data_IF_028956761634
#
_entry.id   IF_028956761634
#
_cell.length_a   1.000
_cell.length_b   1.000
_cell.length_c   1.000
_cell.angle_alpha   90.00
_cell.angle_beta   90.00
_cell.angle_gamma   90.00
#
_symmetry.space_group_name_H-M   'P 1'
#
loop_
_entity.id
_entity.type
_entity.pdbx_description
1 polymer ?
#
# COMPACT_ATOMS: atom_id res chain seq x y z
N UNK A 1 -13.94 10.36 13.63
CA UNK A 1 -13.44 9.02 13.90
C UNK A 1 -14.83 8.05 13.47
N UNK A 2 -14.84 7.40 12.67
CA UNK A 2 -16.05 6.36 12.26
C UNK A 2 -15.84 5.77 13.04
N UNK A 3 -17.80 5.66 13.55
CA UNK A 3 -17.62 4.20 14.49
C UNK A 3 -17.67 2.53 14.04
N UNK A 4 -16.47 2.06 13.91
CA UNK A 4 -15.83 0.82 13.53
C UNK A 4 -16.94 -0.63 14.45
N UNK A 5 -18.40 -0.92 14.95
CA UNK A 5 -18.63 -1.64 15.45
C UNK A 5 -17.91 -3.10 15.15
N UNK A 6 -17.51 -3.79 17.01
CA UNK A 6 -16.85 -4.93 16.38
C UNK A 6 -17.96 -5.99 17.28
N UNK A 7 -18.64 -6.27 16.10
CA UNK A 7 -20.28 -7.17 16.48
C UNK A 7 -19.43 -8.71 16.91
N UNK A 8 -18.65 -9.34 16.31
CA UNK A 8 -18.70 -10.80 17.13
C UNK A 8 -17.14 -11.62 17.06
N UNK A 9 -16.81 -11.98 17.80
CA UNK A 9 -15.53 -13.29 17.57
C UNK A 9 -16.27 -14.82 17.53
N UNK A 10 -16.26 -14.92 16.05
CA UNK A 10 -16.55 -17.04 16.04
C UNK A 10 -14.89 -17.61 15.76
N UNK A 11 -15.07 -18.95 16.05
CA UNK A 11 -14.20 -19.70 15.92
C UNK A 11 -14.31 -20.67 14.53
N UNK A 12 -13.91 -20.49 13.51
CA UNK A 12 -14.13 -21.34 11.72
C UNK A 12 -12.84 -22.06 12.08
N UNK A 13 -13.00 -23.38 11.83
CA UNK A 13 -12.05 -24.39 11.27
C UNK A 13 -10.84 -24.21 13.00
N UNK A 14 -11.13 -23.84 14.28
CA UNK A 14 -10.32 -23.75 15.52
C UNK A 14 -9.57 -22.42 16.03
N UNK A 15 -9.99 -21.61 14.47
CA UNK A 15 -9.33 -19.99 14.63
C UNK A 15 -10.05 -18.89 15.01
N UNK A 16 -9.90 -18.23 15.65
CA UNK A 16 -10.71 -17.03 15.72
C UNK A 16 -10.94 -15.83 14.39
N UNK A 17 -12.08 -15.50 14.08
CA UNK A 17 -11.96 -14.72 13.14
C UNK A 17 -12.95 -13.44 13.99
N UNK A 18 -12.70 -12.26 13.79
CA UNK A 18 -13.68 -11.02 14.08
C UNK A 18 -14.32 -10.26 12.91
N UNK A 19 -15.43 -10.19 13.33
CA UNK A 19 -15.77 -9.14 12.43
C UNK A 19 -16.14 -7.79 12.86
N UNK A 20 -15.92 -7.15 11.53
CA UNK A 20 -15.81 -5.55 11.43
C UNK A 20 -16.91 -4.57 10.81
N UNK A 21 -17.78 -3.78 11.50
CA UNK A 21 -18.30 -3.08 10.09
C UNK A 21 -17.90 -1.60 9.86
N UNK A 22 -17.54 -1.31 8.80
CA UNK A 22 -17.36 -0.13 8.44
C UNK A 22 -18.54 0.47 6.77
N UNK A 23 -18.68 1.65 6.95
CA UNK A 23 -19.80 1.98 6.31
C UNK A 23 -20.55 1.02 5.50
N UNK A 24 -21.66 0.60 6.03
CA UNK A 24 -22.32 -0.88 5.88
C UNK A 24 -21.72 -1.96 5.12
N UNK A 25 -20.14 -1.86 5.63
CA UNK A 25 -19.69 -3.45 4.87
C UNK A 25 -19.18 -4.20 6.22
N UNK A 26 -18.92 -5.21 6.04
CA UNK A 26 -18.66 -6.21 7.19
C UNK A 26 -17.06 -7.15 6.25
N UNK A 27 -16.02 -6.69 7.68
CA UNK A 27 -14.97 -7.33 7.18
C UNK A 27 -14.72 -8.48 8.10
N UNK A 28 -14.08 -9.37 7.34
CA UNK A 28 -13.57 -10.57 8.66
C UNK A 28 -11.71 -10.54 8.59
N UNK A 29 -11.54 -10.75 10.14
CA UNK A 29 -10.09 -10.20 10.15
C UNK A 29 -9.68 -12.13 10.74
N UNK A 30 -8.76 -12.67 10.45
CA UNK A 30 -8.11 -13.37 11.17
C UNK A 30 -6.21 -12.99 11.92
N UNK A 31 -6.43 -12.95 13.15
CA UNK A 31 -4.80 -12.52 13.61
C UNK A 31 -4.13 -13.73 13.36
N UNK A 32 -4.17 -14.35 13.59
CA UNK A 32 -3.76 -15.79 13.52
C UNK A 32 -2.55 -16.36 12.31
N UNK A 33 -3.67 -15.82 11.22
CA UNK A 33 -3.59 -16.40 10.04
C UNK A 33 -2.89 -15.05 9.41
N UNK A 34 -2.74 -13.58 9.92
CA UNK A 34 -2.24 -12.34 9.31
C UNK A 34 -3.33 -11.90 7.66
N UNK A 35 -4.54 -12.62 8.09
CA UNK A 35 -5.49 -12.49 7.23
C UNK A 35 -6.67 -11.06 7.16
N UNK A 36 -7.18 -10.37 6.10
CA UNK A 36 -8.64 -9.70 6.08
C UNK A 36 -9.39 -9.64 5.09
N UNK A 37 -10.36 -9.44 4.63
CA UNK A 37 -10.70 -9.60 3.55
C UNK A 37 -11.53 -8.45 2.75
N UNK A 38 -10.57 -6.93 3.80
CA UNK A 38 -10.03 -6.07 2.52
C UNK A 38 -8.87 -6.08 1.63
N UNK A 39 -7.70 -7.66 2.16
CA UNK A 39 -7.16 -7.84 0.82
C UNK A 39 -5.59 -6.91 1.59
N UNK A 40 -6.10 -5.98 2.27
CA UNK A 40 -4.44 -5.29 2.40
C UNK A 40 -3.71 -5.65 3.19
N UNK A 41 -3.87 -6.64 4.17
CA UNK A 41 -3.29 -7.29 5.31
C UNK A 41 -2.66 -8.39 4.87
N UNK A 42 -2.92 -8.87 3.52
CA UNK A 42 -2.61 -10.36 2.89
C UNK A 42 -1.48 -9.39 1.88
N UNK A 43 -1.55 -8.18 1.59
CA UNK A 43 -0.80 -7.65 0.43
C UNK A 43 0.11 -6.68 0.71
N UNK A 44 -0.40 -6.20 1.64
CA UNK A 44 0.71 -5.30 2.11
C UNK A 44 1.68 -5.70 3.08
N UNK A 45 1.24 -7.19 3.51
CA UNK A 45 1.84 -8.00 5.50
C UNK A 45 2.22 -7.07 6.12
N UNK A 46 1.27 -5.87 6.29
CA UNK A 46 1.28 -4.74 7.28
C UNK A 46 -0.32 -4.81 7.90
N UNK A 47 -0.47 -5.04 9.07
CA UNK A 47 -2.21 -4.24 9.60
C UNK A 47 -2.91 -3.68 9.31
N UNK A 48 -3.70 -4.00 8.32
CA UNK A 48 -5.32 -2.75 7.82
C UNK A 48 -5.64 -2.12 8.75
N UNK A 49 -6.47 -1.16 8.32
CA UNK A 49 -7.27 -0.40 9.21
C UNK A 49 -8.29 -1.07 10.47
N UNK A 50 -8.69 -2.38 9.76
CA UNK A 50 -9.94 -3.29 10.19
C UNK A 50 -8.93 -4.56 11.01
N UNK A 51 -8.02 -4.40 10.78
CA UNK A 51 -6.92 -5.34 11.90
C UNK A 51 -6.30 -4.64 12.87
N UNK A 52 -6.27 -3.07 12.92
CA UNK A 52 -5.71 -2.45 13.83
C UNK A 52 -7.39 -2.07 15.36
N UNK A 53 -8.16 -2.11 14.45
CA UNK A 53 -9.26 -1.78 15.44
C UNK A 53 -9.62 -3.67 16.17
N UNK A 54 -9.19 -4.45 15.62
CA UNK A 54 -9.57 -5.81 16.50
C UNK A 54 -8.16 -5.76 17.35
N UNK A 55 -7.29 -5.68 16.82
CA UNK A 55 -6.19 -5.44 18.09
C UNK A 55 -6.14 -4.49 19.43
N UNK A 56 -6.90 -3.04 18.70
CA UNK A 56 -7.31 -2.80 19.97
C UNK A 56 -8.48 -3.40 20.99
N UNK A 57 -9.34 -3.50 20.05
CA UNK A 57 -10.32 -4.13 21.38
C UNK A 57 -10.03 -5.29 22.29
N UNK A 58 -8.75 -5.84 21.57
CA UNK A 58 -8.40 -6.96 22.15
C UNK A 58 -6.88 -6.57 23.10
N UNK A 59 -7.57 -5.01 23.61
CA UNK A 59 -5.82 -4.42 24.30
C UNK A 59 -4.63 -4.91 24.06
N UNK A 60 -3.97 -5.07 22.77
CA UNK A 60 -2.98 -5.59 22.25
C UNK A 60 -2.47 -3.97 22.11
N UNK A 61 -1.18 -3.74 22.75
CA UNK A 61 -0.12 -2.51 22.98
C UNK A 61 0.39 -2.70 21.83
N UNK A 62 1.66 -3.90 21.71
CA UNK A 62 2.46 -4.31 20.95
C UNK A 62 1.88 -4.93 19.77
N UNK A 63 1.78 -3.94 18.62
CA UNK A 63 1.34 -4.06 17.08
C UNK A 63 2.50 -5.25 15.93
N UNK A 64 3.57 -5.27 16.55
CA UNK A 64 4.74 -5.68 15.92
C UNK A 64 4.70 -7.11 15.40
N UNK A 65 3.75 -8.09 16.33
CA UNK A 65 3.71 -8.98 15.39
C UNK A 65 3.05 -9.65 14.13
N UNK A 66 1.99 -8.57 14.20
CA UNK A 66 1.08 -8.41 13.49
C UNK A 66 1.73 -8.33 11.85
N UNK A 67 2.75 -7.48 11.83
CA UNK A 67 3.63 -7.24 10.53
C UNK A 67 4.30 -8.26 10.47
N UNK A 68 4.88 -8.21 9.39
CA UNK A 68 5.68 -9.40 8.36
C UNK A 68 6.77 -8.36 8.88
N UNK A 69 8.12 -9.47 8.58
CA UNK A 69 9.52 -8.88 9.31
C UNK A 69 10.44 -8.12 8.38
N UNK A 70 9.89 -7.74 6.67
CA UNK A 70 9.84 -6.74 6.09
C UNK A 70 10.13 -5.42 6.69
N UNK A 71 9.34 -5.04 7.61
CA UNK A 71 8.93 -3.55 8.05
C UNK A 71 9.61 -3.65 9.77
N UNK A 72 10.31 -4.34 10.24
CA UNK A 72 11.65 -4.39 11.41
C UNK A 72 12.38 -3.28 11.27
N UNK A 73 13.00 -2.45 12.15
CA UNK A 73 13.96 -1.81 12.19
C UNK A 73 15.33 -2.64 11.46
N UNK A 74 15.33 -3.94 11.92
CA UNK A 74 16.87 -4.55 11.41
C UNK A 74 17.17 -4.43 9.88
N UNK A 75 15.43 -5.51 9.16
CA UNK A 75 15.42 -5.74 7.73
C UNK A 75 15.54 -3.75 7.60
N UNK A 76 14.70 -2.78 8.02
CA UNK A 76 15.08 -1.48 7.25
C UNK A 76 16.64 -0.99 7.18
N UNK A 77 17.58 -0.95 7.98
CA UNK A 77 18.64 -0.63 8.14
C UNK A 77 19.34 -1.83 7.14
N UNK A 78 19.32 -2.93 7.04
CA UNK A 78 19.49 -3.62 6.24
C UNK A 78 19.52 -3.14 4.94
N UNK A 79 18.22 -2.70 4.54
CA UNK A 79 18.15 -1.92 3.00
C UNK A 79 19.01 -1.18 2.89
N UNK A 80 18.94 -0.35 3.36
CA UNK A 80 19.60 1.59 3.54
C UNK A 80 21.07 0.92 4.22
N UNK A 81 21.70 0.04 4.48
CA UNK A 81 23.40 -0.27 4.73
C UNK A 81 24.05 0.35 3.61
N UNK A 82 23.66 0.10 2.19
CA UNK A 82 24.68 0.45 1.08
C UNK A 82 24.09 2.20 0.63
N UNK A 83 25.03 3.07 1.39
CA UNK A 83 25.41 4.33 1.46
C UNK A 83 24.52 4.89 -0.45
N UNK A 84 23.07 5.47 -0.16
CA UNK A 84 23.09 6.32 -1.16
C UNK A 84 24.15 7.55 -1.36
N UNK A 85 24.90 7.43 -2.52
CA UNK A 85 25.50 8.18 -3.25
C UNK A 85 25.07 9.41 -3.86
N UNK A 86 25.11 10.53 -3.16
CA UNK A 86 24.53 11.77 -3.89
C UNK A 86 24.63 11.71 -5.43
N UNK A 87 23.69 12.05 -6.21
CA UNK A 87 24.43 12.63 -7.90
C UNK A 87 24.73 14.06 -7.73
N UNK A 88 26.24 13.85 -8.45
CA UNK A 88 26.95 15.17 -8.51
C UNK A 88 26.27 16.05 -9.14
N UNK A 89 26.50 16.99 -8.81
CA UNK A 89 26.17 18.40 -9.98
C UNK A 89 26.66 18.38 -11.05
N UNK A 90 26.11 18.91 -12.00
CA UNK A 90 26.39 19.33 -13.25
C UNK A 90 27.42 19.19 -13.89
N UNK A 91 28.24 20.67 -12.76
CA UNK A 91 29.66 20.83 -13.14
C UNK A 91 30.21 19.94 -12.43
N UNK A 92 30.30 18.68 -11.82
CA UNK A 92 31.03 17.76 -11.43
C UNK A 92 30.91 16.40 -12.48
N UNK A 93 30.36 16.56 -13.60
CA UNK A 93 30.36 15.66 -14.39
C UNK A 93 31.17 15.29 -15.90
N UNK A 94 31.47 14.23 -15.40
CA UNK A 94 32.64 14.05 -16.85
C UNK A 94 32.07 13.52 -17.96
N UNK A 95 31.14 14.67 -18.53
CA UNK A 95 30.44 14.26 -20.02
C UNK A 95 31.99 14.29 -20.96
N UNK A 96 31.53 13.59 -22.02
CA UNK A 96 32.73 13.62 -23.37
C UNK A 96 31.93 14.54 -24.02
N UNK A 97 32.64 15.24 -24.99
CA UNK A 97 31.86 16.36 -25.91
C UNK A 97 30.70 16.39 -27.18
N UNK A 98 30.77 14.79 -27.09
CA UNK A 98 29.97 14.43 -28.12
C UNK A 98 28.55 13.86 -27.45
N UNK A 99 28.25 14.22 -26.51
CA UNK A 99 27.04 14.39 -25.36
C UNK A 99 26.52 15.26 -25.27
N UNK A 100 27.53 16.88 -24.67
CA UNK A 100 27.18 17.66 -24.65
C UNK A 100 26.51 18.54 -26.20
N UNK A 101 27.01 17.88 -26.94
CA UNK A 101 26.73 18.29 -28.48
C UNK A 101 25.36 17.85 -28.87
N UNK A 102 25.09 16.81 -28.04
CA UNK A 102 23.35 15.57 -28.10
C UNK A 102 22.34 16.33 -27.95
N UNK A 103 21.87 16.92 -29.00
CA UNK A 103 20.47 17.36 -29.15
C UNK A 103 19.52 17.03 -28.78
N UNK A 104 18.77 16.00 -27.42
CA UNK A 104 17.83 15.07 -27.14
C UNK A 104 16.49 15.65 -27.23
N UNK A 105 15.75 15.39 -28.71
CA UNK A 105 14.38 15.60 -28.90
C UNK A 105 13.66 14.76 -28.10
N UNK A 106 12.23 15.18 -27.72
CA UNK A 106 11.25 14.41 -27.14
C UNK A 106 10.81 13.40 -28.22
N UNK A 107 10.46 12.63 -28.01
CA UNK A 107 10.01 11.57 -29.44
C UNK A 107 8.69 11.88 -29.42
N UNK A 108 8.49 11.64 -31.17
CA UNK A 108 7.59 12.35 -31.99
C UNK A 108 5.85 11.77 -31.53
N UNK A 109 5.83 12.85 -30.78
CA UNK A 109 3.92 12.25 -29.99
C UNK A 109 3.05 12.69 -31.21
N UNK A 110 2.90 11.49 -31.18
CA UNK A 110 1.27 11.48 -32.29
C UNK A 110 -0.07 11.49 -31.06
N UNK A 111 -1.03 12.51 -30.85
CA UNK A 111 -2.08 12.29 -29.85
C UNK A 111 -2.79 11.56 -30.30
N UNK A 112 -3.15 10.31 -30.08
CA UNK A 112 -4.25 9.39 -30.17
C UNK A 112 -5.79 10.00 -30.34
N UNK A 113 -6.42 9.57 -30.92
CA UNK A 113 -7.84 9.97 -31.39
C UNK A 113 -8.55 9.91 -29.84
N UNK A 114 -8.98 10.78 -28.77
CA UNK A 114 -9.73 10.70 -28.31
C UNK A 114 -10.94 9.89 -27.92
N UNK A 115 -11.38 9.41 -26.76
CA UNK A 115 -12.67 8.41 -26.77
C UNK A 115 -13.48 9.28 -27.72
N UNK A 116 -14.45 8.61 -28.56
CA UNK A 116 -15.42 9.12 -29.32
C UNK A 116 -16.25 9.80 -28.78
N UNK A 117 -16.68 10.85 -29.22
CA UNK A 117 -17.84 11.72 -28.52
C UNK A 117 -18.93 10.86 -28.60
N UNK A 118 -19.38 10.44 -27.21
CA UNK A 118 -20.73 9.74 -26.81
C UNK A 118 -21.84 10.97 -27.02
N UNK A 119 -22.31 11.11 -27.77
CA UNK A 119 -24.35 11.46 -27.70
C UNK A 119 -24.82 11.24 -26.05
N UNK A 120 -25.00 12.20 -25.19
CA UNK A 120 -25.36 12.29 -24.13
C UNK A 120 -26.57 11.72 -24.40
N UNK A 121 -27.28 10.81 -23.69
CA UNK A 121 -28.76 10.31 -24.01
C UNK A 121 -29.34 11.19 -22.79
N UNK A 122 -31.05 12.39 -23.22
CA UNK A 122 -31.68 13.08 -22.38
C UNK A 122 -32.27 12.31 -21.72
N UNK A 123 -32.04 12.64 -20.46
CA UNK A 123 -32.91 11.89 -19.63
C UNK A 123 -34.66 12.24 -19.80
N UNK A 124 -35.19 11.46 -19.86
CA UNK A 124 -36.44 11.96 -19.81
C UNK A 124 -37.32 12.16 -18.59
#
# INVERSE_FOLDING_TARGET
MYPLCIDTIEKIGGKTHSFVYEVGRRYIVCLEQKVCTCGRFQLDEISCAQTIVVLKSKNVTNMHPYCSDYYKLDALAKTYEVPMVPMLDKEDWSLSDNVLEETVLPPRYKRMFGRSWKRRKKCR
#
